data_IF_869876494207
#
_entry.id   IF_869876494207
#
_cell.length_a   1.000
_cell.length_b   1.000
_cell.length_c   1.000
_cell.angle_alpha   90.00
_cell.angle_beta   90.00
_cell.angle_gamma   90.00
#
_symmetry.space_group_name_H-M   'P 1'
#
loop_
_entity.id
_entity.type
_entity.pdbx_description
1 polymer ?
#
# COMPACT_ATOMS: atom_id res chain seq x y z
N UNK A 1 -18.34 28.09 -36.41
CA UNK A 1 -17.45 27.87 -35.48
C UNK A 1 -15.93 26.40 -35.50
N UNK A 2 -15.30 25.98 -36.10
CA UNK A 2 -14.78 25.03 -35.85
C UNK A 2 -13.14 25.33 -35.03
N UNK A 3 -13.21 24.94 -33.53
CA UNK A 3 -11.96 24.73 -33.27
C UNK A 3 -10.69 24.16 -33.36
N UNK A 4 -9.87 25.04 -34.43
CA UNK A 4 -8.58 24.19 -34.85
C UNK A 4 -7.57 24.36 -33.67
N UNK A 5 -7.25 23.61 -32.91
CA UNK A 5 -6.51 23.32 -31.83
C UNK A 5 -5.05 23.01 -33.09
N UNK A 6 -3.99 24.77 -32.93
CA UNK A 6 -3.01 24.87 -33.61
C UNK A 6 -2.09 24.51 -32.74
N UNK A 7 -1.45 23.50 -32.76
CA UNK A 7 -0.39 22.56 -31.79
C UNK A 7 1.26 23.26 -32.40
N UNK A 8 0.81 24.71 -31.54
CA UNK A 8 2.06 25.22 -32.05
C UNK A 8 3.20 25.55 -30.84
N UNK A 9 2.94 25.58 -29.53
CA UNK A 9 3.47 25.01 -28.47
C UNK A 9 4.66 23.82 -28.16
N UNK A 10 6.30 24.16 -27.77
CA UNK A 10 6.59 22.89 -27.32
C UNK A 10 6.17 22.69 -26.14
N UNK A 11 5.98 21.06 -25.87
CA UNK A 11 5.30 20.79 -24.52
C UNK A 11 6.25 20.73 -23.75
N UNK A 12 5.67 21.67 -22.56
CA UNK A 12 5.99 21.98 -21.42
C UNK A 12 5.58 21.02 -20.31
N UNK A 13 6.40 21.13 -19.20
CA UNK A 13 6.35 20.53 -18.16
C UNK A 13 4.78 20.90 -17.31
N UNK A 14 3.69 19.48 -16.87
CA UNK A 14 2.61 20.37 -16.02
C UNK A 14 2.88 20.97 -14.66
N UNK A 15 2.07 21.43 -14.57
CA UNK A 15 2.09 22.28 -13.22
C UNK A 15 1.47 21.47 -12.05
N UNK A 16 2.18 21.06 -10.88
CA UNK A 16 1.38 20.31 -9.49
C UNK A 16 0.87 21.06 -8.83
N UNK A 17 0.71 22.55 -9.22
CA UNK A 17 0.52 23.77 -8.73
C UNK A 17 -1.20 23.90 -8.95
N UNK A 18 -1.45 23.79 -10.59
CA UNK A 18 -2.47 23.98 -10.88
C UNK A 18 -3.16 22.66 -10.93
N UNK A 19 -2.46 21.40 -11.12
CA UNK A 19 -3.00 20.09 -10.69
C UNK A 19 -3.54 20.19 -9.05
N UNK A 20 -3.41 20.14 -8.31
CA UNK A 20 -3.57 20.47 -6.74
C UNK A 20 -4.85 21.65 -6.75
N UNK A 21 -4.48 22.74 -7.57
CA UNK A 21 -5.80 23.93 -7.24
C UNK A 21 -7.04 22.96 -7.90
N UNK A 22 -7.21 22.11 -8.75
CA UNK A 22 -8.70 21.19 -9.15
C UNK A 22 -9.49 20.96 -8.04
N UNK A 23 -8.37 20.61 -7.27
CA UNK A 23 -8.72 19.80 -5.93
C UNK A 23 -8.89 20.33 -5.14
N UNK A 24 -8.24 21.74 -4.25
CA UNK A 24 -8.44 22.13 -3.22
C UNK A 24 -9.24 22.95 -2.71
N UNK A 25 -10.51 22.64 -3.45
CA UNK A 25 -11.90 23.92 -3.46
C UNK A 25 -13.05 22.75 -3.21
N UNK A 26 -12.21 21.74 -3.84
CA UNK A 26 -13.74 20.82 -3.43
C UNK A 26 -14.36 19.88 -2.61
N UNK A 27 -15.66 20.76 -2.17
CA UNK A 27 -16.51 20.24 -0.42
C UNK A 27 -16.08 18.17 -0.45
N UNK A 28 -15.96 17.80 -1.72
CA UNK A 28 -16.03 16.36 -1.74
C UNK A 28 -15.44 15.59 -1.48
N UNK A 29 -14.18 16.38 -2.31
CA UNK A 29 -13.00 14.95 -2.24
C UNK A 29 -12.25 15.63 -1.31
N UNK A 30 -11.13 14.52 -0.23
CA UNK A 30 -10.56 14.60 0.27
C UNK A 30 -9.37 14.30 -0.92
N UNK A 31 -8.33 15.09 -0.64
CA UNK A 31 -6.91 14.86 -1.75
C UNK A 31 -5.73 14.86 -1.02
N UNK A 32 -5.32 13.52 -0.84
CA UNK A 32 -4.35 13.42 0.25
C UNK A 32 -2.35 13.77 -0.37
N UNK A 33 -2.62 14.26 -1.07
CA UNK A 33 -1.44 14.85 -1.77
C UNK A 33 -0.01 14.20 -1.06
N UNK A 34 0.30 13.04 -1.37
CA UNK A 34 1.88 12.41 -0.39
C UNK A 34 1.34 12.68 1.15
N UNK A 35 0.25 11.95 1.36
CA UNK A 35 -0.13 12.33 2.57
C UNK A 35 -0.97 10.85 3.46
N UNK A 36 -1.55 10.98 4.51
CA UNK A 36 -2.38 10.21 5.73
C UNK A 36 -3.95 10.57 5.99
N UNK A 37 -4.04 9.91 6.01
CA UNK A 37 -6.06 10.06 6.59
C UNK A 37 -6.38 9.11 7.24
N UNK A 38 -7.12 8.94 8.29
CA UNK A 38 -7.70 8.25 8.84
C UNK A 38 -9.56 7.96 8.99
N UNK A 39 -10.16 7.14 8.15
CA UNK A 39 -11.10 6.77 7.94
C UNK A 39 -12.00 6.31 9.02
N UNK A 40 -13.31 6.95 9.51
CA UNK A 40 -14.11 6.46 10.49
C UNK A 40 -15.32 6.27 10.17
N UNK A 41 -15.63 5.03 10.48
CA UNK A 41 -16.94 4.82 9.89
C UNK A 41 -18.27 4.96 11.42
N UNK A 42 -18.32 5.68 11.80
CA UNK A 42 -19.14 5.52 12.85
C UNK A 42 -20.38 5.63 13.11
N UNK A 43 -21.47 5.56 11.71
CA UNK A 43 -22.52 5.58 11.90
C UNK A 43 -23.11 4.06 13.00
N UNK A 44 -24.38 4.32 13.82
CA UNK A 44 -24.74 3.03 14.74
C UNK A 44 -25.38 2.13 14.14
N UNK A 45 -25.27 2.07 12.75
CA UNK A 45 -26.15 0.76 11.94
C UNK A 45 -24.53 0.42 11.15
N UNK A 46 -23.73 0.85 11.39
CA UNK A 46 -22.41 0.67 10.57
C UNK A 46 -21.44 -0.28 11.15
N UNK A 47 -20.33 -0.49 10.19
CA UNK A 47 -19.02 -1.47 11.17
C UNK A 47 -18.37 -1.08 12.30
N UNK A 48 -18.53 0.37 12.51
CA UNK A 48 -18.00 1.05 13.51
C UNK A 48 -15.98 0.55 13.65
N UNK A 49 -15.43 0.50 12.30
CA UNK A 49 -14.39 0.68 12.58
C UNK A 49 -13.69 1.93 12.37
N UNK A 50 -12.37 2.00 12.31
CA UNK A 50 -11.13 2.99 11.64
C UNK A 50 -10.27 2.31 10.85
N UNK A 51 -9.54 2.81 9.79
CA UNK A 51 -8.71 2.63 9.28
C UNK A 51 -8.13 3.86 8.99
N UNK A 52 -6.49 3.37 8.42
CA UNK A 52 -5.62 4.81 7.98
C UNK A 52 -5.29 4.33 6.29
N UNK A 53 -5.53 5.71 5.72
CA UNK A 53 -4.96 5.79 4.43
C UNK A 53 -3.87 6.26 3.44
N UNK A 54 -2.79 6.62 3.51
CA UNK A 54 -1.83 6.94 2.92
C UNK A 54 -2.10 7.25 1.41
N UNK A 55 -2.07 8.36 1.19
CA UNK A 55 -2.42 8.37 -0.45
C UNK A 55 -1.21 9.38 -1.23
N UNK A 56 -0.52 9.44 -2.52
CA UNK A 56 0.25 9.57 -3.15
C UNK A 56 0.22 10.36 -4.80
N UNK A 57 0.23 11.22 -5.22
CA UNK A 57 0.26 11.18 -6.88
C UNK A 57 1.45 11.10 -7.82
N UNK A 58 2.71 10.64 -6.86
CA UNK A 58 4.03 10.89 -7.52
C UNK A 58 3.86 9.55 -8.05
N UNK A 59 5.03 9.49 -9.11
CA UNK A 59 5.43 8.36 -10.10
C UNK A 59 6.63 8.47 -10.12
N UNK A 60 8.08 7.68 -10.65
CA UNK A 60 8.75 8.02 -11.68
C UNK A 60 8.71 8.38 -12.94
N UNK A 61 9.82 9.43 -12.97
CA UNK A 61 9.88 10.52 -13.86
C UNK A 61 9.39 9.89 -15.57
N UNK A 62 8.55 9.74 -16.03
CA UNK A 62 8.21 9.16 -17.56
C UNK A 62 7.43 10.26 -17.95
N UNK A 63 8.10 11.64 -18.96
CA UNK A 63 7.55 12.39 -19.73
C UNK A 63 7.59 13.55 -18.93
N UNK A 64 6.72 14.49 -19.53
CA UNK A 64 6.27 15.56 -18.82
C UNK A 64 5.23 15.69 -17.71
N UNK A 65 4.55 14.57 -17.16
CA UNK A 65 3.73 15.30 -16.00
C UNK A 65 3.75 15.57 -15.10
N UNK A 66 2.63 16.21 -14.46
CA UNK A 66 3.16 17.03 -13.24
C UNK A 66 4.10 16.60 -11.75
N UNK A 67 3.33 14.88 -11.95
CA UNK A 67 3.93 14.52 -10.66
C UNK A 67 4.97 13.35 -10.77
N UNK A 68 6.07 13.94 -11.65
CA UNK A 68 7.50 12.83 -11.71
C UNK A 68 8.60 13.30 -10.47
N UNK A 69 8.88 12.31 -10.38
CA UNK A 69 10.06 12.36 -9.18
C UNK A 69 11.18 11.51 -10.40
N UNK A 70 12.37 11.92 -9.31
CA UNK A 70 13.63 11.45 -9.93
C UNK A 70 13.95 10.13 -9.03
N UNK A 71 12.98 8.78 -9.33
CA UNK A 71 13.65 7.53 -8.60
C UNK A 71 15.09 7.10 -8.52
N UNK A 72 15.34 6.38 -7.39
CA UNK A 72 16.56 6.21 -7.21
C UNK A 72 16.74 4.79 -8.60
N UNK A 73 17.99 5.42 -9.42
CA UNK A 73 17.85 4.01 -10.75
C UNK A 73 18.51 2.83 -10.15
N UNK A 74 17.98 1.57 -10.91
CA UNK A 74 18.01 0.19 -10.49
C UNK A 74 19.59 -0.57 -11.58
N UNK A 75 20.13 0.24 -10.71
CA UNK A 75 21.42 -0.66 -11.47
C UNK A 75 22.94 -0.35 -10.98
N UNK A 76 23.06 0.63 -9.99
CA UNK A 76 23.97 0.96 -9.31
C UNK A 76 23.95 -0.25 -7.76
N UNK A 77 25.50 -0.91 -8.00
CA UNK A 77 25.64 -2.18 -7.10
C UNK A 77 25.84 -1.23 -5.80
N UNK A 78 25.04 -1.93 -4.66
CA UNK A 78 25.29 -1.72 -3.39
C UNK A 78 25.07 -0.59 -2.76
N UNK A 79 24.13 0.51 -3.51
CA UNK A 79 24.84 1.92 -2.96
C UNK A 79 23.14 2.49 -2.93
N UNK A 80 22.35 1.97 -3.66
CA UNK A 80 21.19 3.07 -4.06
C UNK A 80 19.70 1.96 -3.19
N UNK A 81 20.21 1.01 -2.61
CA UNK A 81 19.53 0.33 -1.68
C UNK A 81 18.74 0.99 -0.31
N UNK A 82 19.97 1.98 0.31
CA UNK A 82 19.91 2.30 1.49
C UNK A 82 19.69 3.91 1.73
N UNK A 83 19.26 5.00 0.23
CA UNK A 83 19.20 6.39 -0.14
C UNK A 83 17.30 6.17 0.38
N UNK A 84 17.29 7.00 1.33
CA UNK A 84 16.07 7.36 1.74
C UNK A 84 15.10 7.83 0.30
N UNK A 85 13.92 7.34 0.27
CA UNK A 85 13.09 7.72 -0.99
C UNK A 85 11.86 8.05 -0.48
N UNK A 86 11.11 8.94 -0.69
CA UNK A 86 9.44 9.59 -0.69
C UNK A 86 8.69 8.53 -0.05
N UNK A 87 8.70 7.24 -0.60
CA UNK A 87 7.83 5.83 -0.18
C UNK A 87 8.10 6.17 1.37
N UNK A 88 9.39 6.36 1.76
CA UNK A 88 9.60 5.96 3.39
C UNK A 88 8.70 6.70 3.97
N UNK A 89 8.37 7.87 3.76
CA UNK A 89 7.08 8.95 4.22
C UNK A 89 5.44 7.87 5.03
N UNK A 90 5.35 6.75 4.18
CA UNK A 90 4.57 5.61 4.12
C UNK A 90 4.31 5.26 5.38
N UNK A 91 3.47 6.08 6.61
CA UNK A 91 3.06 5.19 7.79
C UNK A 91 3.64 3.43 8.12
N UNK A 92 3.78 3.22 8.80
CA UNK A 92 4.37 1.48 8.64
C UNK A 92 2.72 0.56 9.42
N UNK A 93 2.10 1.48 10.16
CA UNK A 93 0.35 1.54 10.49
C UNK A 93 -0.67 1.52 9.04
N UNK A 94 -0.05 1.88 7.81
CA UNK A 94 -1.07 2.55 6.82
C UNK A 94 -1.89 0.83 6.44
N UNK A 95 -3.32 1.30 6.59
CA UNK A 95 -4.17 -0.14 6.09
C UNK A 95 -4.25 -0.46 4.73
N UNK A 96 -4.18 1.19 4.02
CA UNK A 96 -4.66 1.43 2.41
C UNK A 96 -3.01 2.00 2.30
N UNK A 97 -2.37 1.90 1.01
CA UNK A 97 -1.71 2.46 0.29
C UNK A 97 -2.61 2.81 -0.92
N UNK A 98 -2.68 4.48 -0.95
CA UNK A 98 -3.18 4.51 -2.29
C UNK A 98 -2.17 5.43 -3.38
N UNK A 99 -1.47 4.98 -4.72
CA UNK A 99 -0.59 5.53 -5.78
C UNK A 99 -1.34 5.77 -7.02
N UNK A 100 -0.39 6.74 -7.97
CA UNK A 100 -0.54 6.97 -9.39
C UNK A 100 0.25 5.85 -9.73
N UNK A 101 1.68 5.34 -9.26
CA UNK A 101 2.77 4.53 -9.73
C UNK A 101 1.85 2.60 -9.44
N UNK A 102 2.58 1.90 -10.34
CA UNK A 102 2.12 0.38 -9.71
C UNK A 102 3.60 0.13 -8.90
N UNK A 103 3.28 -0.73 -7.95
CA UNK A 103 4.88 -1.00 -7.73
C UNK A 103 5.59 -2.11 -8.24
N UNK A 104 7.05 -1.65 -8.82
CA UNK A 104 7.79 -2.95 -10.02
C UNK A 104 7.67 -4.05 -9.42
N UNK A 105 7.42 -4.87 -11.13
CA UNK A 105 6.38 -6.38 -11.34
C UNK A 105 5.46 -6.45 -10.76
N UNK A 106 4.92 -5.37 -10.44
CA UNK A 106 3.66 -5.91 -9.37
C UNK A 106 2.11 -4.99 -10.11
N UNK A 107 1.32 -5.64 -11.15
CA UNK A 107 0.32 -4.97 -12.09
C UNK A 107 0.94 -4.05 -12.97
N UNK A 108 2.16 -4.09 -13.24
CA UNK A 108 3.06 -3.09 -13.82
C UNK A 108 3.48 -3.41 -15.06
N UNK A 109 3.02 -4.48 -16.04
CA UNK A 109 3.27 -4.45 -17.70
C UNK A 109 2.78 -3.41 -18.28
N UNK A 110 3.61 -2.56 -18.88
CA UNK A 110 3.70 -2.10 -19.73
C UNK A 110 3.49 -2.94 -21.48
N UNK A 111 2.69 -1.58 -22.17
CA UNK A 111 3.05 -2.10 -24.15
C UNK A 111 4.30 -2.87 -24.34
N UNK A 112 5.44 -2.36 -23.88
CA UNK A 112 7.05 -2.88 -24.27
C UNK A 112 6.98 -4.64 -23.36
N UNK A 113 6.01 -4.71 -22.66
CA UNK A 113 5.86 -6.13 -22.13
C UNK A 113 7.40 -5.91 -21.41
N UNK A 114 7.28 -4.96 -20.16
CA UNK A 114 8.64 -4.41 -19.56
C UNK A 114 7.72 -3.89 -18.17
N UNK A 115 8.07 -4.14 -17.23
CA UNK A 115 8.48 -3.91 -15.48
C UNK A 115 8.24 -2.13 -15.78
N UNK A 116 7.25 -1.36 -15.40
CA UNK A 116 6.82 0.30 -15.39
C UNK A 116 6.82 0.72 -13.84
N UNK A 117 6.30 -0.03 -13.16
CA UNK A 117 6.23 0.21 -12.08
C UNK A 117 7.88 0.65 -11.04
N UNK A 118 7.46 0.58 -10.03
CA UNK A 118 8.29 1.84 -8.74
C UNK A 118 8.91 1.16 -7.92
N UNK A 119 10.48 0.47 -8.06
CA UNK A 119 10.87 -0.63 -7.14
C UNK A 119 11.22 0.22 -5.62
N UNK A 120 11.41 1.65 -5.80
CA UNK A 120 11.41 2.11 -4.42
C UNK A 120 9.84 1.96 -3.59
N UNK A 121 8.77 2.05 -4.22
CA UNK A 121 7.20 1.82 -4.21
C UNK A 121 6.96 0.36 -3.65
N UNK A 122 7.87 -0.74 -4.20
CA UNK A 122 7.43 -2.36 -3.95
C UNK A 122 8.45 -2.69 -2.09
N UNK A 123 9.72 -1.94 -2.30
CA UNK A 123 10.07 -1.75 -1.20
C UNK A 123 9.42 -1.32 0.44
N UNK A 124 8.80 -0.21 -0.42
CA UNK A 124 7.98 0.29 0.90
C UNK A 124 6.92 -0.57 1.55
N UNK A 125 6.24 -1.14 0.41
CA UNK A 125 5.08 -2.08 0.44
C UNK A 125 5.77 -3.45 1.30
N UNK A 126 6.54 -4.06 0.82
CA UNK A 126 7.57 -5.00 1.58
C UNK A 126 7.66 -4.56 2.84
N UNK A 127 8.02 -3.32 3.25
CA UNK A 127 7.96 -3.09 4.83
C UNK A 127 7.31 -2.82 5.47
N UNK A 128 5.41 -1.92 4.77
CA UNK A 128 4.69 -1.67 5.47
C UNK A 128 3.63 -2.59 5.29
N UNK A 129 3.59 -3.24 4.59
CA UNK A 129 2.33 -4.45 4.06
C UNK A 129 0.88 -4.29 4.29
N UNK A 130 0.46 -2.85 3.92
CA UNK A 130 -0.77 -2.75 3.78
C UNK A 130 -1.82 -4.11 3.11
N UNK A 131 -3.11 -3.65 4.03
CA UNK A 131 -3.90 -5.05 3.46
C UNK A 131 -4.41 -4.48 2.19
N UNK A 132 -4.45 -3.17 1.52
CA UNK A 132 -4.75 -2.89 0.28
C UNK A 132 -3.84 -2.01 -0.68
N UNK A 133 -3.12 -2.44 -1.78
CA UNK A 133 -2.59 -0.94 -2.12
C UNK A 133 -3.35 -0.94 -3.79
N UNK A 134 -3.64 0.49 -3.70
CA UNK A 134 -4.33 0.75 -5.38
C UNK A 134 -3.65 1.19 -5.76
N UNK A 135 -3.52 1.18 -7.47
CA UNK A 135 -2.63 1.75 -8.08
C UNK A 135 -3.24 1.95 -9.43
N UNK A 136 -2.72 3.19 -9.99
CA UNK A 136 -3.46 2.91 -11.32
C UNK A 136 -1.93 3.09 -12.70
N UNK A 137 -1.68 3.99 -13.56
CA UNK A 137 -0.83 4.78 -14.36
C UNK A 137 -0.20 3.92 -15.50
N UNK A 138 -0.23 2.65 -15.33
CA UNK A 138 -0.05 1.47 -16.39
C UNK A 138 -0.96 1.02 -16.51
N UNK A 139 -1.94 1.39 -17.94
CA UNK A 139 -3.03 1.07 -18.20
C UNK A 139 -3.29 -0.37 -18.33
N UNK A 140 -1.84 -1.44 -19.11
CA UNK A 140 -1.64 -2.31 -19.52
C UNK A 140 -1.56 -3.68 -18.90
N UNK A 141 -1.40 -2.97 -17.63
CA UNK A 141 -0.89 -3.91 -15.94
C UNK A 141 -1.95 -3.74 -15.25
N UNK A 142 -3.17 -2.83 -15.89
CA UNK A 142 -4.97 -3.17 -15.21
C UNK A 142 -4.86 -5.60 -14.30
N UNK A 143 -5.06 -5.23 -12.93
CA UNK A 143 -5.06 -6.36 -12.64
C UNK A 143 -5.16 -6.70 -11.06
N UNK A 144 -5.31 -7.69 -10.57
CA UNK A 144 -4.95 -7.77 -9.22
C UNK A 144 -4.05 -8.64 -9.06
N UNK A 145 -3.14 -8.97 -8.13
CA UNK A 145 -2.15 -9.82 -7.45
C UNK A 145 -2.46 -9.70 -5.86
N UNK A 146 -2.63 -10.79 -5.14
CA UNK A 146 -2.42 -11.12 -4.08
C UNK A 146 -0.68 -11.01 -3.71
N UNK A 147 -0.02 -10.49 -2.96
CA UNK A 147 1.73 -11.02 -2.69
C UNK A 147 1.74 -11.36 -1.54
N UNK A 148 2.12 -11.91 -1.25
CA UNK A 148 2.96 -12.76 0.30
C UNK A 148 4.37 -12.44 0.30
N UNK A 149 4.80 -11.30 1.46
CA UNK A 149 6.05 -11.03 1.58
C UNK A 149 6.48 -12.03 2.42
N UNK A 150 8.26 -12.51 1.83
CA UNK A 150 9.16 -12.68 2.73
C UNK A 150 9.97 -11.94 3.62
N UNK A 151 9.61 -12.18 4.64
CA UNK A 151 10.22 -11.68 6.05
C UNK A 151 11.22 -12.36 6.52
N UNK A 152 11.43 -13.75 6.29
CA UNK A 152 12.57 -14.32 7.32
C UNK A 152 14.17 -14.88 6.58
N UNK A 153 13.84 -14.19 4.69
CA UNK A 153 15.08 -14.71 3.90
C UNK A 153 15.97 -13.22 4.32
N UNK A 154 17.16 -13.72 5.20
CA UNK A 154 17.83 -12.13 5.59
C UNK A 154 18.87 -12.12 4.51
N UNK A 155 19.16 -13.17 3.05
CA UNK A 155 20.38 -13.08 2.39
C UNK A 155 19.86 -12.47 1.30
N UNK A 156 18.32 -11.90 1.41
CA UNK A 156 17.62 -11.38 0.08
C UNK A 156 16.29 -10.28 0.56
N UNK A 157 16.89 -9.03 0.47
CA UNK A 157 16.23 -8.22 1.01
C UNK A 157 14.32 -7.96 -0.35
N UNK A 158 14.04 -7.49 0.66
CA UNK A 158 12.22 -7.16 -0.18
C UNK A 158 11.89 -8.22 -0.87
N UNK A 159 11.93 -9.56 -0.51
CA UNK A 159 11.75 -10.48 -1.68
C UNK A 159 10.17 -11.13 -1.13
N UNK A 160 9.22 -11.26 -2.32
CA UNK A 160 8.39 -11.89 -2.09
C UNK A 160 8.70 -13.57 -1.82
N UNK A 161 7.52 -13.96 -0.86
CA UNK A 161 7.32 -15.59 -1.10
C UNK A 161 6.32 -15.83 -1.86
N UNK A 162 5.75 -15.14 -2.38
CA UNK A 162 4.95 -15.65 -3.69
C UNK A 162 3.81 -14.38 -4.26
N UNK A 163 3.58 -14.62 -5.25
CA UNK A 163 2.28 -13.95 -6.32
C UNK A 163 1.05 -15.02 -6.58
N UNK A 164 0.14 -14.20 -6.43
CA UNK A 164 -0.90 -15.23 -6.88
C UNK A 164 -1.72 -13.94 -7.58
N UNK A 165 -1.75 -14.52 -9.39
CA UNK A 165 -2.98 -13.32 -10.23
C UNK A 165 -4.02 -13.86 -9.78
N UNK A 166 -5.50 -12.55 -10.03
CA UNK A 166 -6.49 -12.96 -9.26
C UNK A 166 -7.50 -12.86 -11.03
N UNK A 167 -7.88 -13.96 -11.21
CA UNK A 167 -8.72 -13.91 -12.51
C UNK A 167 -10.19 -13.44 -12.44
N UNK A 168 -10.25 -12.68 -13.00
CA UNK A 168 -11.42 -11.91 -13.30
C UNK A 168 -12.82 -13.23 -13.61
N UNK A 169 -13.40 -13.78 -12.49
CA UNK A 169 -14.40 -15.20 -12.51
C UNK A 169 -15.85 -14.14 -13.65
N UNK A 170 -16.41 -13.16 -13.64
CA UNK A 170 -16.88 -12.44 -14.05
C UNK A 170 -18.36 -12.61 -13.85
N UNK A 171 -18.45 -12.67 -12.47
CA UNK A 171 -19.32 -12.72 -11.77
C UNK A 171 -19.84 -11.29 -11.83
N UNK A 172 -20.58 -11.12 -12.64
CA UNK A 172 -21.55 -9.82 -12.79
C UNK A 172 -20.92 -9.24 -14.63
N UNK A 173 -22.11 -8.39 -14.66
CA UNK A 173 -22.12 -7.89 -15.89
C UNK A 173 -21.41 -6.51 -15.77
N UNK A 174 -21.57 -5.66 -14.72
CA UNK A 174 -21.04 -4.33 -14.65
C UNK A 174 -19.68 -4.45 -13.44
N UNK A 175 -19.36 -5.45 -13.14
CA UNK A 175 -18.22 -4.96 -12.05
C UNK A 175 -17.23 -6.91 -11.69
N UNK A 176 -15.99 -6.15 -11.17
CA UNK A 176 -15.25 -7.26 -10.80
C UNK A 176 -15.12 -7.46 -9.85
N UNK A 177 -14.98 -8.53 -8.72
CA UNK A 177 -15.40 -9.24 -7.70
C UNK A 177 -14.49 -9.59 -7.02
N UNK A 178 -13.54 -8.87 -6.25
CA UNK A 178 -11.97 -9.69 -5.27
C UNK A 178 -12.41 -9.74 -4.01
N UNK A 179 -12.82 -11.01 -3.69
CA UNK A 179 -13.91 -10.84 -2.17
C UNK A 179 -12.61 -12.03 -1.25
N UNK A 180 -12.01 -10.70 -0.75
CA UNK A 180 -10.74 -11.50 0.73
C UNK A 180 -11.10 -11.36 1.79
N UNK A 181 -12.43 -12.14 2.36
CA UNK A 181 -13.14 -11.76 4.02
C UNK A 181 -12.89 -12.88 3.97
N UNK A 182 -12.96 -13.68 5.11
CA UNK A 182 -13.33 -14.90 6.13
C UNK A 182 -14.74 -15.72 5.19
N UNK A 183 -15.29 -14.69 5.02
CA UNK A 183 -16.61 -15.30 4.38
C UNK A 183 -16.40 -15.92 3.06
N UNK A 184 -15.33 -15.05 2.25
CA UNK A 184 -14.93 -15.99 0.90
C UNK A 184 -13.47 -16.77 0.72
N UNK A 185 -13.39 -17.65 2.02
CA UNK A 185 -13.20 -18.92 2.31
C UNK A 185 -11.86 -18.65 2.11
N UNK A 186 -11.26 -17.89 1.53
CA UNK A 186 -9.44 -17.44 1.45
C UNK A 186 -8.90 -16.09 1.69
N UNK A 187 -9.18 -15.49 3.08
CA UNK A 187 -9.01 -14.39 3.76
C UNK A 187 -7.36 -13.94 3.30
N UNK A 188 -6.82 -12.80 3.76
CA UNK A 188 -5.53 -12.38 3.74
C UNK A 188 -5.18 -12.87 4.99
N UNK A 189 -3.78 -12.99 5.18
CA UNK A 189 -2.87 -13.46 6.04
C UNK A 189 -2.07 -12.60 6.92
N UNK A 190 -3.12 -12.10 7.42
CA UNK A 190 -2.81 -10.56 8.21
C UNK A 190 -3.37 -10.31 9.56
N UNK A 191 -4.09 -11.84 9.94
CA UNK A 191 -4.54 -11.55 11.44
C UNK A 191 -3.79 -12.39 12.64
N UNK A 192 -2.49 -12.74 12.20
CA UNK A 192 -1.06 -13.41 13.01
C UNK A 192 -1.32 -14.71 13.32
N UNK A 193 -2.83 -15.48 13.00
CA UNK A 193 -3.07 -16.38 13.39
C UNK A 193 -1.68 -17.89 12.78
N UNK A 194 -1.18 -17.47 11.71
CA UNK A 194 -0.37 -18.38 10.97
C UNK A 194 0.84 -18.39 11.68
N UNK A 195 1.54 -17.50 12.90
CA UNK A 195 2.90 -17.35 13.42
C UNK A 195 2.98 -18.86 14.42
N UNK A 196 1.87 -19.83 14.73
CA UNK A 196 2.08 -21.07 15.42
C UNK A 196 2.84 -22.30 14.08
N UNK A 197 2.14 -21.84 13.10
CA UNK A 197 2.07 -22.97 12.31
C UNK A 197 4.08 -23.63 12.40
N UNK A 198 5.00 -22.99 12.94
CA UNK A 198 6.39 -23.43 12.89
C UNK A 198 7.02 -23.37 14.18
N UNK A 199 6.53 -23.68 15.16
CA UNK A 199 7.26 -23.43 16.53
C UNK A 199 7.19 -25.25 17.29
N UNK A 200 6.72 -26.11 16.04
CA UNK A 200 6.93 -27.36 16.52
C UNK A 200 8.41 -27.58 15.90
N UNK A 201 9.28 -27.46 15.87
CA UNK A 201 10.50 -28.36 15.70
C UNK A 201 11.69 -27.30 15.78
N UNK A 202 12.43 -27.07 17.15
CA UNK A 202 13.29 -25.90 17.22
C UNK A 202 13.47 -26.69 19.13
N UNK A 203 13.99 -27.50 19.49
CA UNK A 203 14.29 -28.38 20.85
C UNK A 203 15.00 -27.14 21.36
N UNK A 204 14.52 -26.89 22.91
CA UNK A 204 14.93 -26.23 23.80
C UNK A 204 16.04 -26.48 24.18
N UNK A 205 16.75 -25.23 24.34
CA UNK A 205 18.48 -24.93 25.45
C UNK A 205 18.48 -23.36 25.44
N UNK A 206 17.32 -23.38 26.83
CA UNK A 206 17.68 -22.39 27.45
C UNK A 206 18.57 -22.36 28.10
N UNK A 207 19.62 -21.01 27.52
CA UNK A 207 20.64 -21.11 28.54
C UNK A 207 20.53 -19.45 29.08
N UNK A 208 20.10 -19.21 30.15
CA UNK A 208 19.71 -17.76 30.83
C UNK A 208 20.87 -17.40 31.76
N UNK A 209 20.67 -15.63 31.11
CA UNK A 209 21.81 -14.70 31.38
C UNK A 209 21.45 -13.49 32.02
N UNK A 210 21.85 -13.02 32.82
CA UNK A 210 20.56 -11.79 33.35
C UNK A 210 20.69 -10.59 32.78
N UNK A 211 19.63 -9.53 32.81
CA UNK A 211 20.08 -8.36 32.44
C UNK A 211 20.28 -7.02 33.57
N UNK A 212 20.83 -6.27 33.07
CA UNK A 212 21.51 -5.18 33.34
C UNK A 212 20.65 -4.14 34.17
N UNK A 213 20.56 -3.27 34.56
CA UNK A 213 19.41 -2.37 34.69
C UNK A 213 20.16 -0.85 33.95
N UNK A 214 19.55 -0.21 32.89
CA UNK A 214 19.62 1.27 32.55
C UNK A 214 18.18 1.96 32.04
N UNK A 215 17.77 2.62 33.58
CA UNK A 215 16.66 3.35 33.02
C UNK A 215 16.87 4.79 31.86
N UNK A 216 16.12 5.19 31.17
CA UNK A 216 15.78 6.57 31.14
C UNK A 216 14.65 6.81 30.55
N UNK A 217 13.59 7.65 31.00
CA UNK A 217 12.57 8.42 30.77
C UNK A 217 11.67 7.86 29.57
N UNK A 218 10.30 7.38 29.64
CA UNK A 218 9.34 7.31 29.00
C UNK A 218 8.64 8.63 28.09
N UNK A 219 8.95 9.20 27.32
CA UNK A 219 7.71 10.20 27.07
C UNK A 219 6.78 9.79 26.18
N UNK A 220 6.04 9.46 26.42
CA UNK A 220 4.38 8.38 25.51
C UNK A 220 4.31 9.12 23.99
N UNK A 221 4.75 8.45 22.84
CA UNK A 221 4.66 9.05 21.82
C UNK A 221 3.33 9.46 21.56
N UNK A 222 2.74 10.55 21.23
CA UNK A 222 1.09 11.30 20.83
C UNK A 222 0.96 10.18 19.09
N UNK A 223 -0.68 9.30 19.36
CA UNK A 223 -0.84 8.54 18.13
C UNK A 223 -1.41 9.52 17.27
N UNK A 224 -0.59 9.80 16.07
CA UNK A 224 -1.40 10.44 15.12
C UNK A 224 0.56 10.88 14.46
N UNK A 225 1.69 11.06 15.15
CA UNK A 225 2.79 11.61 13.88
C UNK A 225 2.89 10.01 13.22
N UNK A 226 3.10 10.30 12.30
CA UNK A 226 3.60 8.69 11.73
C UNK A 226 5.30 8.63 11.21
N UNK A 227 5.49 7.51 12.29
CA UNK A 227 7.17 7.65 12.17
C UNK A 227 7.74 6.97 11.11
N UNK A 228 8.65 6.99 10.54
CA UNK A 228 9.33 7.08 9.83
C UNK A 228 10.62 5.60 10.07
N UNK A 229 9.89 4.79 10.21
CA UNK A 229 10.03 3.63 10.69
C UNK A 229 11.17 2.97 9.84
N UNK A 230 12.10 2.83 9.95
CA UNK A 230 13.01 2.11 9.24
C UNK A 230 12.92 0.20 9.99
N UNK A 231 12.32 -0.81 8.94
CA UNK A 231 11.24 -2.10 9.19
C UNK A 231 12.22 -2.97 9.80
N UNK A 232 13.30 -2.79 10.88
CA UNK A 232 13.87 -3.61 10.88
C UNK A 232 13.31 -3.79 12.64
N UNK A 233 14.23 -5.18 13.59
CA UNK A 233 14.25 -5.57 14.41
C UNK A 233 13.02 -4.86 15.59
N UNK A 234 11.51 -5.71 16.06
CA UNK A 234 10.71 -5.32 16.81
C UNK A 234 11.26 -4.63 18.19
N UNK A 235 12.36 -5.43 18.32
CA UNK A 235 13.33 -5.43 19.71
C UNK A 235 13.64 -3.95 19.92
N UNK A 236 14.23 -3.36 18.76
CA UNK A 236 14.89 -1.93 18.64
C UNK A 236 14.50 -0.77 19.99
N UNK A 237 14.81 -0.26 20.22
CA UNK A 237 14.16 0.93 21.09
C UNK A 237 14.30 1.89 20.18
N UNK A 238 14.20 1.92 18.67
CA UNK A 238 13.91 2.93 17.68
C UNK A 238 13.04 2.28 16.80
N UNK A 239 11.95 1.32 17.51
CA UNK A 239 10.80 0.81 16.94
C UNK A 239 9.82 1.19 17.36
N UNK A 240 8.77 1.84 16.68
CA UNK A 240 7.24 2.30 17.38
C UNK A 240 6.80 1.10 17.02
N UNK A 241 6.30 0.64 18.65
CA UNK A 241 5.31 -0.48 19.04
C UNK A 241 4.46 -0.43 18.94
N UNK A 242 3.29 0.89 18.77
CA UNK A 242 2.22 0.90 18.30
C UNK A 242 1.97 0.75 17.00
N UNK A 243 2.87 1.55 15.62
CA UNK A 243 2.91 0.99 14.45
C UNK A 243 3.26 -0.12 13.78
N UNK A 244 4.27 -1.00 15.09
CA UNK A 244 4.31 -2.57 15.14
C UNK A 244 3.17 -3.30 15.04
N UNK A 245 2.40 -3.13 16.43
CA UNK A 245 1.36 -3.63 16.65
C UNK A 245 0.30 -4.13 15.78
N UNK A 246 0.22 -2.23 14.88
CA UNK A 246 -0.87 -2.44 13.82
C UNK A 246 -0.02 -3.38 12.65
N UNK A 247 1.00 -3.97 12.48
CA UNK A 247 1.21 -4.69 11.41
C UNK A 247 1.60 -6.16 11.46
N UNK A 248 1.53 -6.49 13.33
CA UNK A 248 1.87 -7.07 13.74
C UNK A 248 0.93 -8.56 13.15
N UNK A 249 1.83 -9.82 12.22
CA UNK A 249 0.81 -10.52 11.43
C UNK A 249 0.47 -10.33 10.23
N UNK A 250 0.74 -9.39 9.36
CA UNK A 250 0.63 -8.45 8.16
C UNK A 250 1.82 -9.82 7.26
N UNK A 251 1.66 -10.59 6.83
CA UNK A 251 1.99 -11.12 5.61
C UNK A 251 1.99 -10.80 4.05
N UNK A 252 0.72 -10.26 3.68
CA UNK A 252 -0.02 -10.71 2.54
C UNK A 252 -0.55 -9.10 2.19
N UNK A 253 -0.77 -8.45 1.00
CA UNK A 253 -0.81 -7.53 0.60
C UNK A 253 -1.80 -7.23 -0.80
N UNK A 254 -3.03 -7.25 -0.94
CA UNK A 254 -3.78 -7.47 -2.13
C UNK A 254 -3.24 -5.60 -3.13
N UNK A 255 -2.59 -6.19 -4.25
CA UNK A 255 -2.09 -5.15 -4.90
C UNK A 255 -3.29 -4.77 -6.05
N UNK A 256 -4.03 -4.33 -6.29
CA UNK A 256 -5.31 -3.39 -7.62
C UNK A 256 -4.45 -2.63 -8.37
N UNK A 257 -3.98 -2.88 -9.49
CA UNK A 257 -4.32 -1.49 -10.33
C UNK A 257 -5.31 -1.60 -11.38
N UNK A 258 -6.37 -0.25 -10.66
CA UNK A 258 -7.69 -0.14 -11.36
C UNK A 258 -7.09 1.20 -12.17
N UNK A 259 -6.47 1.19 -13.35
CA UNK A 259 -6.26 1.74 -14.49
C UNK A 259 -7.71 1.99 -15.31
N UNK A 260 -8.60 2.93 -15.20
CA UNK A 260 -9.78 3.15 -15.75
C UNK A 260 -9.55 2.90 -17.39
N UNK A 261 -9.04 3.00 -18.02
CA UNK A 261 -8.73 3.15 -19.78
C UNK A 261 -8.37 1.80 -19.76
N UNK A 262 -8.59 1.36 -20.50
CA UNK A 262 -8.64 -0.19 -21.34
C UNK A 262 -8.01 -0.27 -23.24
N UNK A 263 -8.93 0.76 -23.73
CA UNK A 263 -8.28 1.13 -25.04
C UNK A 263 -8.70 2.73 -25.39
N UNK A 264 -7.08 2.96 -25.86
CA UNK A 264 -6.77 4.48 -25.82
C UNK A 264 -6.51 4.44 -27.53
N UNK A 265 -6.57 5.90 -28.00
CA UNK A 265 -6.42 6.02 -29.43
C UNK A 265 -4.70 5.79 -29.90
N UNK A 266 -4.19 5.06 -31.09
CA UNK A 266 -5.45 4.73 -32.14
C UNK A 266 -6.15 3.80 -32.67
N UNK A 267 -6.67 3.44 -31.48
CA UNK A 267 -7.38 1.66 -31.81
C UNK A 267 -8.36 1.79 -32.70
N UNK A 268 -8.69 1.35 -33.47
CA UNK A 268 -9.99 1.15 -34.07
C UNK A 268 -11.19 0.26 -33.07
N UNK A 269 -12.27 1.69 -33.15
CA UNK A 269 -13.36 1.13 -31.94
C UNK A 269 -13.67 2.26 -31.04
N UNK A 270 -12.69 3.53 -30.74
CA UNK A 270 -12.48 4.43 -29.51
C UNK A 270 -12.19 4.05 -28.19
N UNK A 271 -12.50 5.07 -27.73
CA UNK A 271 -11.62 5.13 -25.67
C UNK A 271 -13.03 4.04 -25.53
N UNK A 272 -12.47 2.90 -24.65
CA UNK A 272 -12.64 2.11 -23.85
C UNK A 272 -12.24 2.08 -22.55
N UNK A 273 -13.48 1.68 -21.01
CA UNK A 273 -12.88 2.24 -19.58
C UNK A 273 -13.34 0.63 -19.16
N UNK A 274 -12.14 0.44 -18.71
CA UNK A 274 -12.13 -1.07 -17.95
C UNK A 274 -13.83 -1.18 -16.29
N UNK A 275 -13.98 -2.13 -16.48
CA UNK A 275 -14.92 -2.12 -15.13
C UNK A 275 -14.76 -1.98 -14.23
N UNK A 276 -15.46 -1.52 -13.05
CA UNK A 276 -14.55 -1.52 -11.87
C UNK A 276 -14.31 -2.68 -10.79
N UNK A 277 -13.02 -2.85 -10.18
CA UNK A 277 -13.05 -3.56 -9.63
C UNK A 277 -13.63 -3.73 -8.02
N UNK A 278 -14.48 -4.24 -7.22
CA UNK A 278 -14.99 -4.09 -5.95
C UNK A 278 -13.92 -5.03 -5.31
N UNK A 279 -13.27 -4.76 -3.82
CA UNK A 279 -12.69 -5.56 -3.45
C UNK A 279 -13.48 -5.92 -1.78
N UNK A 280 -13.43 -6.81 -1.30
CA UNK A 280 -14.44 -7.04 -0.17
C UNK A 280 -13.05 -7.79 0.99
N UNK A 281 -12.94 -6.77 1.61
CA UNK A 281 -11.56 -7.28 2.92
C UNK A 281 -12.25 -6.68 4.35
N UNK A 282 -11.64 -7.92 5.21
CA UNK A 282 -11.87 -7.71 6.26
C UNK A 282 -10.88 -6.65 7.01
N UNK A 283 -11.23 -5.51 7.46
CA UNK A 283 -10.80 -4.44 7.85
C UNK A 283 -10.58 -4.84 9.76
N UNK A 284 -9.74 -4.15 10.43
CA UNK A 284 -9.69 -4.46 11.93
C UNK A 284 -10.74 -3.14 12.48
N UNK A 285 -11.49 -4.26 13.46
CA UNK A 285 -11.90 -3.30 14.42
C UNK A 285 -11.97 -2.90 15.81
N UNK A 286 -12.09 -1.83 15.66
CA UNK A 286 -11.35 -1.08 17.47
C UNK A 286 -12.62 -0.56 18.28
N UNK A 287 -12.13 -1.44 19.22
CA UNK A 287 -13.20 -1.57 20.47
C UNK A 287 -12.26 -0.32 21.17
N UNK A 288 -13.03 0.79 21.42
CA UNK A 288 -12.37 1.48 22.38
C UNK A 288 -12.72 1.40 23.66
N UNK A 289 -11.43 1.25 25.17
CA UNK A 289 -11.75 0.87 25.90
C UNK A 289 -12.17 2.53 27.11
N UNK A 290 -12.67 1.94 27.81
CA UNK A 290 -13.48 2.76 28.56
C UNK A 290 -11.90 4.39 29.54
N UNK A 291 -10.76 3.38 29.33
CA UNK A 291 -9.46 4.37 28.87
C UNK A 291 -9.26 5.29 27.87
N UNK A 292 -9.84 4.96 26.78
CA UNK A 292 -9.82 5.64 25.49
C UNK A 292 -8.38 5.31 24.17
N UNK A 293 -8.34 4.31 25.27
CA UNK A 293 -7.25 3.19 24.48
C UNK A 293 -8.00 2.47 23.20
N UNK A 294 -7.21 2.75 21.82
CA UNK A 294 -7.92 1.28 21.55
C UNK A 294 -7.54 0.31 20.87
N UNK A 295 -8.66 -0.62 20.78
CA UNK A 295 -8.06 -2.19 21.53
C UNK A 295 -8.64 -2.61 19.88
N UNK A 296 -7.86 -3.61 19.54
CA UNK A 296 -7.51 -4.31 17.89
C UNK A 296 -8.62 -5.41 18.64
N UNK A 297 -9.61 -5.64 17.52
CA UNK A 297 -10.91 -7.17 18.27
C UNK A 297 -10.49 -7.62 16.62
N UNK A 298 -10.68 -8.68 16.17
CA UNK A 298 -10.80 -9.38 15.26
C UNK A 298 -12.40 -10.10 15.46
N UNK A 299 -12.45 -10.45 13.91
CA UNK A 299 -14.12 -11.18 13.94
C UNK A 299 -14.69 -12.04 14.50
N UNK A 300 -13.41 -13.25 15.12
CA UNK A 300 -13.67 -14.20 16.51
C UNK A 300 -14.18 -13.92 17.41
N UNK A 301 -14.18 -12.72 18.32
CA UNK A 301 -14.13 -11.58 19.06
C UNK A 301 -15.40 -11.30 19.83
N UNK A 302 -16.46 -11.13 18.73
CA UNK A 302 -17.54 -10.51 18.82
C UNK A 302 -18.80 -11.53 18.64
#
# INVERSE_FOLDING_TARGET
>A
MTWRWTRTSTPSMESPEDCISLFANSPTITYLNHGSTTIRLSSPSGPHTSFSVFGSPYSPRNGLWAFGYDAPQHGSIGATADLPTLWDDIPLDADIVLTHTPPHTHCDESRARRAAGCEALRRALWRVRPRLAVCGHVHEGRGVERVRWDLECSNTAFKEEGVEGWNDPGQGNKQSLVNLTAKGGNPLRNDGSHLKDRSSEVGENVTTGPPAPGGTSERAAEPGLGTRGLGGDPTSPRSDTAALAGRLGRRETCIVNCAIMAKSYPHVGGKTVNKPVVVDLDLPVWKWTRDGMPQLVYAEDV
#
